data_IF_277595667103
#
_entry.id   IF_277595667103
#
_cell.length_a   1.000
_cell.length_b   1.000
_cell.length_c   1.000
_cell.angle_alpha   90.00
_cell.angle_beta   90.00
_cell.angle_gamma   90.00
#
_symmetry.space_group_name_H-M   'P 1'
#
loop_
_entity.id
_entity.type
_entity.pdbx_description
1 polymer ?
#
# COMPACT_ATOMS: atom_id res chain seq x y z
N UNK A 1 -10.87 -7.96 -5.42
CA UNK A 1 -9.72 -6.87 -4.91
C UNK A 1 -10.00 -6.32 -3.84
N UNK A 2 -9.21 -5.52 -2.54
CA UNK A 2 -10.01 -4.83 -2.05
C UNK A 2 -10.10 -3.63 -2.69
N UNK A 3 -10.98 -2.82 -1.89
CA UNK A 3 -11.65 -1.31 -2.38
C UNK A 3 -11.39 -0.93 -1.60
N UNK A 4 -10.92 -0.78 -0.16
CA UNK A 4 -10.35 -0.11 0.97
C UNK A 4 -8.77 -0.29 1.55
N UNK A 5 -8.56 0.45 2.06
CA UNK A 5 -7.33 0.19 3.10
C UNK A 5 -6.75 -1.30 3.71
N UNK A 6 -8.40 -0.84 4.49
CA UNK A 6 -9.06 -2.07 5.73
C UNK A 6 -8.76 -3.09 5.25
N UNK A 7 -9.40 -3.49 3.99
CA UNK A 7 -9.59 -4.44 3.13
C UNK A 7 -8.20 -4.83 2.86
N UNK A 8 -7.68 -4.29 2.24
CA UNK A 8 -6.47 -4.33 1.82
C UNK A 8 -5.76 -5.08 3.20
N UNK A 9 -5.55 -4.08 4.35
CA UNK A 9 -5.09 -4.59 5.38
C UNK A 9 -5.36 -6.30 5.99
N UNK A 10 -6.18 -6.96 5.51
CA UNK A 10 -7.01 -8.09 5.79
C UNK A 10 -6.49 -9.11 5.10
N UNK A 11 -6.41 -8.50 3.79
CA UNK A 11 -5.63 -9.21 3.01
C UNK A 11 -4.45 -9.87 2.84
N UNK A 12 -3.51 -8.57 3.46
CA UNK A 12 -2.20 -8.91 3.64
C UNK A 12 -1.62 -9.58 4.79
N UNK A 13 -2.49 -9.24 6.18
CA UNK A 13 -2.89 -10.19 7.05
C UNK A 13 -2.70 -11.51 7.23
N UNK A 14 -3.71 -11.97 6.18
CA UNK A 14 -4.10 -13.32 5.88
C UNK A 14 -2.71 -14.00 5.43
N UNK A 15 -2.30 -13.17 4.11
CA UNK A 15 -1.23 -13.43 2.83
C UNK A 15 -0.08 -13.94 3.89
N UNK A 16 0.25 -12.95 4.70
CA UNK A 16 1.71 -12.59 5.42
C UNK A 16 2.02 -13.64 7.00
N UNK A 17 0.21 -14.15 7.10
CA UNK A 17 0.42 -14.38 8.84
C UNK A 17 0.43 -13.18 9.70
N UNK A 18 0.53 -12.14 9.76
CA UNK A 18 0.81 -11.19 10.71
C UNK A 18 -0.87 -10.45 10.95
N UNK A 19 -0.21 -9.88 12.04
CA UNK A 19 -1.60 -9.17 12.75
C UNK A 19 -2.35 -8.38 11.72
N UNK A 20 -3.53 -7.82 11.57
CA UNK A 20 -4.37 -6.90 11.08
C UNK A 20 -3.65 -5.62 11.41
N UNK A 21 -3.29 -4.95 13.07
CA UNK A 21 -2.73 -4.29 13.48
C UNK A 21 -1.49 -4.09 12.78
N UNK A 22 -0.65 -5.15 12.47
CA UNK A 22 0.89 -4.68 11.98
C UNK A 22 0.47 -4.56 10.51
N UNK A 23 -0.38 -5.20 9.75
CA UNK A 23 -0.75 -5.13 8.52
C UNK A 23 -0.89 -3.41 7.79
N UNK A 24 -1.76 -2.86 8.68
CA UNK A 24 -2.38 -1.84 9.00
C UNK A 24 -0.80 -0.68 8.86
N UNK A 25 -0.48 -0.58 9.65
CA UNK A 25 1.06 0.45 10.02
C UNK A 25 1.55 -0.13 8.68
N UNK A 26 2.00 -1.26 8.25
CA UNK A 26 3.04 -1.36 7.12
C UNK A 26 2.29 -0.38 6.03
N UNK A 27 0.70 -0.50 6.01
CA UNK A 27 -0.02 -0.07 4.60
C UNK A 27 0.32 1.55 4.96
N UNK A 28 0.13 2.06 6.63
CA UNK A 28 0.24 3.41 6.69
C UNK A 28 1.89 3.96 6.19
N UNK A 29 2.51 3.47 6.49
CA UNK A 29 4.10 3.99 6.16
C UNK A 29 4.18 3.46 5.14
N UNK A 30 3.80 2.75 4.12
CA UNK A 30 3.32 2.91 2.76
C UNK A 30 3.56 4.11 1.98
N UNK A 31 2.02 4.39 2.39
CA UNK A 31 1.20 5.62 1.91
C UNK A 31 1.89 6.41 2.29
N UNK A 32 2.43 6.90 3.51
CA UNK A 32 3.61 8.20 3.61
C UNK A 32 4.58 8.38 3.11
N UNK A 33 5.53 7.46 2.34
CA UNK A 33 6.41 7.28 1.59
C UNK A 33 5.97 8.11 0.40
N UNK A 34 5.11 7.00 -0.22
CA UNK A 34 4.47 7.23 -1.59
C UNK A 34 3.70 8.45 -1.64
N UNK A 35 3.58 9.51 -0.42
CA UNK A 35 2.88 11.01 -0.68
C UNK A 35 3.99 11.77 -1.28
N UNK A 36 5.09 11.06 -0.82
CA UNK A 36 5.55 12.68 -1.80
C UNK A 36 6.14 12.12 -2.95
N UNK A 37 6.07 10.86 -3.69
CA UNK A 37 5.88 11.00 -4.75
C UNK A 37 4.93 11.31 -5.83
N UNK A 38 3.67 11.65 -5.18
CA UNK A 38 2.27 12.32 -5.47
C UNK A 38 2.63 13.23 -6.04
N UNK A 39 3.55 14.28 -4.87
CA UNK A 39 3.14 15.52 -5.17
C UNK A 39 4.33 15.81 -6.17
N UNK A 40 5.21 15.05 -6.14
CA UNK A 40 6.55 15.33 -7.31
C UNK A 40 6.11 14.92 -8.98
N UNK A 41 4.88 13.88 -8.63
CA UNK A 41 3.90 13.72 -9.91
C UNK A 41 4.93 12.76 -10.56
N UNK A 42 5.77 11.70 -9.88
CA UNK A 42 6.32 10.72 -9.77
C UNK A 42 5.72 9.21 -9.60
N UNK A 43 4.78 8.84 -10.38
CA UNK A 43 3.76 7.45 -10.35
C UNK A 43 4.80 6.17 -10.23
N UNK A 44 5.73 6.00 -11.20
CA UNK A 44 6.68 5.36 -11.17
C UNK A 44 7.48 4.97 -9.70
N UNK A 45 7.81 5.69 -9.08
CA UNK A 45 8.32 5.86 -7.58
C UNK A 45 7.04 5.40 -6.75
N UNK A 46 5.92 5.85 -7.31
CA UNK A 46 5.37 5.11 -6.05
C UNK A 46 4.71 3.85 -6.51
N UNK A 47 4.59 2.85 -8.03
CA UNK A 47 4.84 1.48 -7.99
C UNK A 47 5.50 1.04 -7.46
N UNK A 48 6.60 1.45 -7.23
CA UNK A 48 8.14 1.14 -6.66
C UNK A 48 7.54 0.48 -5.56
N UNK A 49 7.86 1.65 -4.46
CA UNK A 49 7.16 1.76 -3.26
C UNK A 49 6.33 0.85 -2.93
N UNK A 50 5.00 0.71 -3.38
CA UNK A 50 4.22 -0.30 -3.29
C UNK A 50 4.41 -1.91 -3.41
N UNK A 51 5.41 -1.76 -4.46
CA UNK A 51 6.03 -3.75 -4.52
C UNK A 51 7.04 -3.48 -3.38
N UNK A 52 7.67 -2.76 -3.17
CA UNK A 52 8.72 -2.90 -2.43
C UNK A 52 8.19 -3.12 -0.47
N UNK A 53 6.84 -2.01 -0.17
CA UNK A 53 6.53 -2.29 0.98
C UNK A 53 5.76 -3.40 1.14
N UNK A 54 4.68 -3.97 -0.44
CA UNK A 54 3.84 -4.49 0.06
C UNK A 54 3.79 -5.94 -0.92
N UNK A 55 4.77 -5.57 -1.70
CA UNK A 55 4.29 -6.54 -2.95
C UNK A 55 3.50 -6.66 -3.87
N UNK A 56 2.74 -5.26 -4.10
CA UNK A 56 1.63 -5.60 -4.67
C UNK A 56 1.44 -4.96 -6.34
N UNK A 57 0.67 -5.35 -7.15
CA UNK A 57 0.65 -5.33 -8.34
C UNK A 57 -0.32 -3.21 -8.64
N UNK A 58 0.68 -2.54 -9.57
CA UNK A 58 0.45 -1.64 -9.80
C UNK A 58 -1.39 -1.25 -9.22
N UNK A 59 -1.91 -2.17 -9.68
CA UNK A 59 -3.31 -1.93 -10.15
C UNK A 59 -4.14 -1.51 -8.57
N UNK A 60 -2.77 -1.43 -7.62
CA UNK A 60 -3.50 -1.38 -6.02
C UNK A 60 -3.28 0.29 -5.71
N UNK A 61 -2.46 0.81 -7.12
CA UNK A 61 -2.11 2.31 -6.62
C UNK A 61 -3.51 3.31 -6.30
N UNK A 62 -4.60 2.44 -6.75
CA UNK A 62 -5.72 3.58 -6.95
C UNK A 62 -6.45 3.57 -5.50
N UNK A 63 -5.87 2.27 -4.63
CA UNK A 63 -6.22 2.72 -2.91
C UNK A 63 -5.14 3.94 -2.41
N UNK A 64 -4.68 4.14 -2.63
CA UNK A 64 -3.98 5.27 -1.94
C UNK A 64 -4.09 6.13 -2.41
N UNK A 65 -4.23 6.85 -3.96
CA UNK A 65 -5.00 7.99 -4.30
C UNK A 65 -5.93 8.86 -4.12
N UNK A 66 -5.69 9.90 -3.25
CA UNK A 66 -6.89 10.48 -2.63
C UNK A 66 -7.81 11.62 -2.72
#
# INVERSE_FOLDING_TARGET
>A
MPKTLEELATMIANRDGISYDEALETIRDCAADMEHTFYDGSVDEAEDILRDYLGLEPDYLDLFIF
#
